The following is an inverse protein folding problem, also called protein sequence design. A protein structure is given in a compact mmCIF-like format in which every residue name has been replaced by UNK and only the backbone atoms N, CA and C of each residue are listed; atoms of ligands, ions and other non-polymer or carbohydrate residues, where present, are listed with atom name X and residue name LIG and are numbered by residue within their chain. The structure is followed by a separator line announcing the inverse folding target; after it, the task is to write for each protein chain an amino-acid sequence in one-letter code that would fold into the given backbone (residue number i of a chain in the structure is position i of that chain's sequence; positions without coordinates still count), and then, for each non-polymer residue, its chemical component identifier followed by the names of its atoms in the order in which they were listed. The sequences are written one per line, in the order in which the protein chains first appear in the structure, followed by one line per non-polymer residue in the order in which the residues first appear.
data_IF_569382615626
#
_entry.id   IF_569382615626
#
_cell.length_a   1.000
_cell.length_b   1.000
_cell.length_c   1.000
_cell.angle_alpha   90.00
_cell.angle_beta   90.00
_cell.angle_gamma   90.00
#
_symmetry.space_group_name_H-M   'P 1'
#
loop_
_entity.id
_entity.type
_entity.pdbx_description
1 polymer ?
#
# COMPACT_ATOMS: atom_id res chain seq x y z
N UNK A 1 34.71 -10.79 12.31
CA UNK A 1 33.56 -11.77 11.95
C UNK A 1 33.15 -10.66 11.67
N UNK A 2 32.35 -10.68 10.18
CA UNK A 2 31.49 -9.54 10.43
C UNK A 2 29.84 -10.62 10.98
N UNK A 3 29.05 -9.95 12.15
CA UNK A 3 28.30 -10.30 12.33
C UNK A 3 27.14 -9.75 11.18
N UNK A 4 26.31 -10.92 10.62
CA UNK A 4 25.37 -10.32 9.59
C UNK A 4 24.66 -9.37 9.63
N UNK A 5 24.43 -8.43 9.00
CA UNK A 5 23.18 -7.17 9.49
C UNK A 5 21.59 -7.96 9.04
N UNK A 6 21.08 -7.69 10.14
CA UNK A 6 19.67 -8.55 9.88
C UNK A 6 18.46 -7.58 9.88
N UNK A 7 18.49 -7.29 8.38
CA UNK A 7 17.50 -6.25 7.71
C UNK A 7 16.01 -6.60 8.26
N UNK A 8 15.82 -5.71 9.28
CA UNK A 8 13.89 -6.45 9.56
C UNK A 8 13.23 -6.08 8.72
N UNK A 9 12.76 -6.57 7.43
CA UNK A 9 12.05 -5.85 6.85
C UNK A 9 10.64 -5.29 7.28
N UNK A 10 10.33 -4.62 7.17
CA UNK A 10 8.64 -3.58 7.98
C UNK A 10 7.62 -3.66 6.47
N UNK A 11 6.75 -4.61 6.47
CA UNK A 11 5.98 -5.03 5.51
C UNK A 11 4.84 -4.58 5.93
N UNK A 12 3.97 -3.47 5.06
CA UNK A 12 2.51 -2.60 5.19
C UNK A 12 1.94 -3.65 4.64
N UNK A 13 0.44 -3.93 5.37
CA UNK A 13 -0.53 -4.74 4.22
C UNK A 13 -1.75 -3.41 4.19
N UNK A 14 -2.09 -3.31 3.44
CA UNK A 14 -3.17 -2.24 2.73
C UNK A 14 -3.70 -2.87 1.91
N UNK A 15 -5.32 -3.73 2.32
CA UNK A 15 -5.89 -4.05 1.99
C UNK A 15 -7.22 -2.92 1.87
N UNK A 16 -8.22 -3.58 0.49
CA UNK A 16 -9.85 -2.86 0.20
C UNK A 16 -10.68 -3.45 1.21
N UNK A 17 -11.43 -2.89 1.78
CA UNK A 17 -12.21 -2.87 2.64
C UNK A 17 -13.52 -4.42 2.09
N UNK A 18 -14.12 -4.99 2.85
CA UNK A 18 -15.11 -6.02 1.97
C UNK A 18 -15.81 -5.42 0.79
N UNK A 19 -16.93 -4.37 1.41
CA UNK A 19 -17.66 -3.73 0.80
C UNK A 19 -17.25 -2.63 -0.20
N UNK A 20 -16.22 -2.73 -0.57
CA UNK A 20 -15.60 -2.15 -1.70
C UNK A 20 -15.19 -2.94 -2.91
N UNK A 21 -14.38 -4.17 -2.03
CA UNK A 21 -14.25 -5.29 -3.23
C UNK A 21 -15.83 -6.07 -3.70
N UNK A 22 -16.95 -6.24 -2.57
CA UNK A 22 -18.12 -6.35 -3.14
C UNK A 22 -18.50 -5.54 -4.29
N UNK A 23 -18.53 -4.15 -4.15
CA UNK A 23 -18.94 -3.15 -4.90
C UNK A 23 -18.03 -3.49 -6.66
N UNK A 24 -17.10 -3.47 -6.41
CA UNK A 24 -15.84 -3.60 -7.41
C UNK A 24 -16.46 -4.97 -8.00
N UNK A 25 -16.38 -5.93 -7.48
CA UNK A 25 -17.06 -7.80 -8.41
C UNK A 25 -18.39 -7.61 -8.70
N UNK A 26 -19.36 -7.20 -8.03
CA UNK A 26 -20.54 -6.20 -8.77
C UNK A 26 -20.38 -5.66 -9.82
N UNK A 27 -19.21 -4.44 -10.53
CA UNK A 27 -19.16 -4.19 -11.12
C UNK A 27 -18.29 -5.01 -12.51
N UNK A 28 -18.26 -6.48 -12.52
CA UNK A 28 -17.93 -7.36 -13.48
C UNK A 28 -16.10 -7.59 -13.59
N UNK A 29 -15.67 -7.00 -12.45
CA UNK A 29 -14.56 -7.06 -12.46
C UNK A 29 -13.74 -8.77 -11.44
N UNK A 30 -12.78 -8.82 -11.87
CA UNK A 30 -12.26 -10.38 -11.80
C UNK A 30 -12.10 -10.21 -9.87
N UNK A 31 -11.83 -11.11 -9.02
CA UNK A 31 -10.95 -11.57 -7.61
C UNK A 31 -9.81 -10.89 -7.81
N UNK A 32 -9.06 -10.80 -8.95
CA UNK A 32 -7.97 -10.69 -8.83
C UNK A 32 -7.25 -8.93 -9.04
N UNK A 33 -8.42 -8.48 -9.81
CA UNK A 33 -8.81 -7.05 -10.20
C UNK A 33 -8.75 -6.44 -8.96
N UNK A 34 -10.08 -6.81 -8.01
CA UNK A 34 -10.47 -5.88 -6.94
C UNK A 34 -9.89 -6.29 -5.89
N UNK A 35 -8.80 -6.67 -5.65
CA UNK A 35 -7.46 -5.96 -4.69
C UNK A 35 -6.75 -4.70 -4.65
N UNK A 36 -6.15 -4.24 -3.73
CA UNK A 36 -5.66 -2.85 -3.63
C UNK A 36 -4.46 -3.28 -4.15
N UNK A 37 -3.79 -2.59 -5.65
CA UNK A 37 -2.38 -2.63 -5.70
C UNK A 37 -1.58 -1.33 -5.94
N UNK A 38 -0.54 -1.39 -5.48
CA UNK A 38 -0.30 -0.30 -4.59
C UNK A 38 0.47 0.47 -6.16
N UNK A 39 0.41 1.64 -6.92
CA UNK A 39 0.90 2.12 -8.14
C UNK A 39 1.99 3.18 -7.65
N UNK A 40 1.46 4.22 -7.02
CA UNK A 40 2.29 5.36 -6.70
C UNK A 40 3.27 5.23 -4.84
N UNK A 41 4.28 6.09 -5.07
CA UNK A 41 4.61 6.01 -3.81
C UNK A 41 5.67 7.68 -4.29
N UNK A 42 4.99 8.45 -3.58
CA UNK A 42 6.01 10.30 -3.26
C UNK A 42 6.73 10.05 -2.02
N UNK A 43 7.71 10.24 -1.79
CA UNK A 43 8.35 10.76 -0.45
C UNK A 43 8.26 12.64 -0.52
N UNK A 44 8.12 12.85 0.89
CA UNK A 44 7.64 14.39 0.92
C UNK A 44 8.63 14.42 1.82
N UNK A 45 8.85 15.82 1.52
CA UNK A 45 10.31 16.40 2.29
C UNK A 45 10.23 16.58 4.00
N UNK A 46 8.90 15.92 4.80
CA UNK A 46 8.50 16.31 5.88
C UNK A 46 8.90 15.30 6.51
N UNK A 47 9.80 13.99 6.12
CA UNK A 47 9.98 12.43 6.52
C UNK A 47 8.32 11.87 6.20
N UNK A 48 7.58 11.93 5.30
CA UNK A 48 6.25 11.52 5.38
C UNK A 48 6.19 10.80 3.94
N UNK A 49 5.26 9.70 3.40
CA UNK A 49 5.26 9.57 1.98
C UNK A 49 3.91 9.30 1.45
N UNK A 50 3.36 9.80 0.31
CA UNK A 50 2.15 9.54 0.20
C UNK A 50 2.66 7.87 -1.01
N UNK A 51 0.97 7.54 -0.54
CA UNK A 51 0.90 5.83 -1.10
C UNK A 51 -0.14 6.04 -1.90
N UNK A 52 -0.64 5.46 -3.43
CA UNK A 52 -1.60 5.21 -3.59
C UNK A 52 -1.72 3.87 -4.14
N UNK A 53 -3.25 3.29 -4.21
CA UNK A 53 -3.29 1.90 -4.96
C UNK A 53 -4.90 2.02 -5.59
N UNK A 54 -5.21 0.90 -6.28
CA UNK A 54 -6.05 0.89 -6.96
C UNK A 54 -7.08 0.83 -5.91
N UNK A 55 -7.08 -0.13 -4.88
CA UNK A 55 -7.98 -0.40 -4.16
C UNK A 55 -9.49 -0.93 -4.53
N UNK A 56 -9.24 -1.88 -5.18
CA UNK A 56 -10.53 -2.29 -5.82
C UNK A 56 -11.19 -1.71 -6.55
N UNK A 57 -10.44 -1.37 -7.92
CA UNK A 57 -11.44 0.08 -8.68
C UNK A 57 -11.69 1.36 -8.01
N UNK A 58 -11.23 1.67 -7.00
CA UNK A 58 -11.77 2.86 -6.30
C UNK A 58 -10.89 3.55 -5.45
N UNK A 59 -9.50 4.24 -6.29
CA UNK A 59 -8.34 4.33 -5.99
C UNK A 59 -8.45 5.39 -4.94
N UNK A 60 -7.78 4.75 -3.62
CA UNK A 60 -7.33 5.88 -2.60
C UNK A 60 -6.00 6.36 -2.28
N UNK A 61 -5.65 7.17 -1.14
CA UNK A 61 -4.08 7.34 -1.20
C UNK A 61 -3.99 7.40 0.77
N UNK A 62 -3.14 7.38 0.96
CA UNK A 62 -2.68 7.71 2.56
C UNK A 62 -1.21 8.11 2.32
N UNK A 63 -1.14 8.82 3.17
CA UNK A 63 0.01 9.35 4.02
C UNK A 63 0.46 8.37 4.81
N UNK A 64 1.97 8.29 4.98
CA UNK A 64 2.53 7.56 6.22
C UNK A 64 3.69 7.77 6.49
N UNK A 65 4.08 8.26 7.95
CA UNK A 65 5.31 8.39 8.41
C UNK A 65 6.42 7.57 8.13
N UNK A 66 7.30 8.21 7.78
CA UNK A 66 8.87 6.64 8.52
C UNK A 66 9.88 7.69 8.68
N UNK A 67 10.97 6.82 9.78
CA UNK A 67 11.37 7.36 10.40
C UNK A 67 12.87 6.97 9.20
N UNK A 68 13.36 8.21 8.73
CA UNK A 68 15.11 8.03 8.25
C UNK A 68 15.61 7.80 9.58
N UNK A 69 15.91 6.69 9.65
CA UNK A 69 17.25 6.52 10.60
C UNK A 69 18.15 7.27 9.85
N UNK A 70 18.52 8.26 10.25
CA UNK A 70 20.06 8.69 10.08
C UNK A 70 21.01 8.04 10.97
#
# INVERSE_FOLDING_TARGET
MAAGDSLSLQVLEWTSPGQTVEDCLMKGKTKTECRNYIRVLVRQSNGRCLVCGTHAFSPKCREYAYSHDD
#
